data_IF_034863055643
#
_entry.id   IF_034863055643
#
_cell.length_a   1.000
_cell.length_b   1.000
_cell.length_c   1.000
_cell.angle_alpha   90.00
_cell.angle_beta   90.00
_cell.angle_gamma   90.00
#
_symmetry.space_group_name_H-M   'P 1'
#
loop_
_entity.id
_entity.type
_entity.pdbx_description
1 polymer ?
#
# COMPACT_ATOMS: atom_id res chain seq x y z
N UNK A 1 -18.86 22.60 10.71
CA UNK A 1 -18.61 21.23 11.24
C UNK A 1 -19.72 20.87 10.38
N UNK A 2 -20.39 19.77 9.33
CA UNK A 2 -21.38 19.14 9.63
C UNK A 2 -21.74 18.15 10.51
N UNK A 3 -23.33 18.40 10.54
CA UNK A 3 -23.66 17.47 11.89
C UNK A 3 -22.87 15.98 11.37
N UNK A 4 -22.96 15.56 12.77
CA UNK A 4 -22.62 13.82 12.44
C UNK A 4 -23.52 13.05 11.17
N UNK A 5 -24.63 13.48 11.82
CA UNK A 5 -25.93 13.02 10.47
C UNK A 5 -26.01 13.56 9.26
N UNK A 6 -25.47 14.56 8.83
CA UNK A 6 -25.26 15.06 7.34
C UNK A 6 -24.39 14.27 6.31
N UNK A 7 -23.15 14.51 7.82
CA UNK A 7 -21.53 13.18 7.07
C UNK A 7 -22.29 11.93 6.84
N UNK A 8 -23.53 11.14 7.42
CA UNK A 8 -23.72 10.09 7.04
C UNK A 8 -24.38 10.04 5.84
N UNK A 9 -25.37 10.81 5.83
CA UNK A 9 -26.47 10.78 4.58
C UNK A 9 -25.73 11.17 3.41
N UNK A 10 -24.80 11.88 3.16
CA UNK A 10 -23.48 12.57 2.13
C UNK A 10 -22.89 11.08 2.08
N UNK A 11 -22.40 10.63 2.92
CA UNK A 11 -21.90 9.14 2.49
C UNK A 11 -22.90 8.12 2.02
N UNK A 12 -24.12 8.34 2.78
CA UNK A 12 -25.43 7.18 2.12
C UNK A 12 -25.44 7.28 0.48
N UNK A 13 -25.48 8.26 0.35
CA UNK A 13 -26.10 9.35 -1.29
C UNK A 13 -24.66 8.98 -2.10
N UNK A 14 -23.61 9.10 -1.66
CA UNK A 14 -22.35 8.55 -2.56
C UNK A 14 -22.24 7.26 -2.56
N UNK A 15 -23.06 6.59 -1.82
CA UNK A 15 -22.84 4.77 -2.07
C UNK A 15 -24.20 4.78 -2.81
N UNK A 16 -25.19 5.18 -2.48
CA UNK A 16 -26.42 4.55 -3.28
C UNK A 16 -26.18 5.24 -4.76
N UNK A 17 -25.38 6.12 -5.10
CA UNK A 17 -24.83 6.09 -6.58
C UNK A 17 -24.10 4.78 -7.51
N UNK A 18 -23.73 4.11 -6.53
CA UNK A 18 -22.40 3.03 -7.27
C UNK A 18 -23.71 1.25 -6.80
N UNK A 19 -24.45 1.40 -6.07
CA UNK A 19 -25.00 0.41 -5.05
C UNK A 19 -26.47 0.62 -4.64
N UNK A 20 -27.59 -0.34 -5.09
CA UNK A 20 -28.62 -0.29 -3.92
C UNK A 20 -28.46 -0.69 -2.89
N UNK A 21 -28.25 0.22 -2.01
CA UNK A 21 -28.73 0.10 -0.38
C UNK A 21 -29.61 -0.05 0.25
N UNK A 22 -29.86 -1.38 1.26
CA UNK A 22 -31.44 -1.70 1.45
C UNK A 22 -30.95 -1.23 3.35
N UNK A 23 -29.38 -1.18 3.34
CA UNK A 23 -29.32 -1.18 5.18
C UNK A 23 -28.13 -0.33 5.43
N UNK A 24 -28.15 0.36 6.21
CA UNK A 24 -27.03 0.80 7.16
C UNK A 24 -26.81 0.87 8.41
N UNK A 25 -25.54 0.25 9.02
CA UNK A 25 -25.21 0.06 10.13
C UNK A 25 -24.21 1.19 10.80
N UNK A 26 -24.17 2.03 11.64
CA UNK A 26 -23.87 2.98 12.04
C UNK A 26 -22.82 2.42 13.32
N UNK A 27 -21.50 2.02 12.81
CA UNK A 27 -20.43 1.67 14.53
C UNK A 27 -19.35 2.90 14.59
N UNK A 28 -19.00 2.91 15.89
CA UNK A 28 -18.28 3.85 15.87
C UNK A 28 -17.05 4.22 15.23
N UNK A 29 -16.08 3.16 14.66
CA UNK A 29 -15.63 2.86 13.66
C UNK A 29 -15.23 3.12 12.43
N UNK A 30 -16.93 2.76 11.35
CA UNK A 30 -16.99 2.28 9.97
C UNK A 30 -18.18 2.85 10.19
N UNK A 31 -18.73 3.26 9.40
CA UNK A 31 -20.17 3.17 7.90
C UNK A 31 -20.49 2.19 7.38
N UNK A 32 -21.01 1.05 7.81
CA UNK A 32 -21.31 -0.32 6.76
C UNK A 32 -22.56 -0.03 6.11
N UNK A 33 -22.84 -0.38 4.97
CA UNK A 33 -23.48 -0.24 3.80
C UNK A 33 -23.72 -1.35 3.62
N UNK A 34 -25.26 -2.31 3.84
CA UNK A 34 -25.62 -3.64 3.18
C UNK A 34 -26.11 -3.07 1.88
N UNK A 35 -25.80 -3.86 0.80
CA UNK A 35 -26.01 -3.23 -0.68
C UNK A 35 -26.15 -5.07 -1.23
N UNK A 36 -27.36 -4.23 -2.70
CA UNK A 36 -27.17 -5.63 -3.15
C UNK A 36 -26.61 -5.89 -3.60
N UNK A 37 -26.47 -7.63 -4.55
CA UNK A 37 -25.63 -7.88 -5.25
C UNK A 37 -25.89 -7.10 -6.51
N UNK A 38 -25.10 -6.73 -7.81
CA UNK A 38 -25.50 -6.06 -8.66
C UNK A 38 -26.02 -7.23 -9.68
N UNK A 39 -26.88 -7.20 -10.64
CA UNK A 39 -27.63 -8.24 -11.45
C UNK A 39 -26.70 -8.92 -12.13
N UNK A 40 -25.40 -8.79 -13.17
CA UNK A 40 -24.52 -8.66 -13.75
C UNK A 40 -23.56 -8.88 -13.15
N UNK A 41 -23.74 -9.26 -11.73
CA UNK A 41 -22.31 -10.05 -10.72
C UNK A 41 -20.98 -9.45 -10.96
N UNK A 42 -20.97 -8.61 -11.59
CA UNK A 42 -19.47 -7.24 -11.42
C UNK A 42 -19.81 -6.18 -10.23
N UNK A 43 -19.07 -6.35 -9.37
CA UNK A 43 -19.10 -5.74 -8.28
C UNK A 43 -18.21 -4.70 -8.35
N UNK A 44 -16.64 -4.85 -9.07
CA UNK A 44 -15.43 -4.54 -9.49
C UNK A 44 -16.00 -3.04 -9.85
N UNK A 45 -16.98 -2.88 -10.96
CA UNK A 45 -16.79 -1.35 -11.58
C UNK A 45 -17.48 -0.46 -10.57
N UNK A 46 -18.53 -1.21 -9.82
CA UNK A 46 -19.89 0.23 -9.09
C UNK A 46 -18.57 0.10 -7.85
N UNK A 47 -17.60 -0.43 -7.77
CA UNK A 47 -16.73 -0.20 -6.49
C UNK A 47 -15.95 0.79 -6.71
N UNK A 48 -15.15 0.50 -8.31
CA UNK A 48 -13.92 1.61 -8.24
C UNK A 48 -14.69 2.79 -8.25
N UNK A 49 -15.67 2.99 -9.25
CA UNK A 49 -16.42 4.20 -8.94
C UNK A 49 -16.81 5.12 -7.51
N UNK A 50 -16.78 4.23 -7.06
CA UNK A 50 -17.21 4.26 -5.24
C UNK A 50 -15.82 4.97 -4.72
N UNK A 51 -14.45 4.08 -4.54
CA UNK A 51 -13.55 4.45 -4.70
C UNK A 51 -13.06 5.70 -4.87
N UNK A 52 -13.05 6.17 -6.32
CA UNK A 52 -12.80 7.05 -6.91
C UNK A 52 -13.54 8.98 -6.34
N UNK A 53 -14.59 8.36 -5.87
CA UNK A 53 -15.08 9.40 -4.81
C UNK A 53 -14.81 9.81 -3.95
N UNK A 54 -14.86 8.50 -3.24
CA UNK A 54 -14.61 8.59 -1.63
C UNK A 54 -12.79 8.91 -1.22
N UNK A 55 -12.05 8.33 -1.98
CA UNK A 55 -10.57 8.51 -1.59
C UNK A 55 -9.84 9.76 -1.60
N UNK A 56 -10.31 11.01 -2.00
CA UNK A 56 -10.06 11.91 -2.05
C UNK A 56 -11.02 12.96 -0.82
N UNK A 57 -11.97 12.40 -0.52
CA UNK A 57 -13.04 13.05 0.85
C UNK A 57 -11.96 12.30 2.01
N UNK A 58 -10.85 11.55 2.08
CA UNK A 58 -10.21 11.00 3.07
C UNK A 58 -11.43 10.05 3.86
N UNK A 59 -12.25 9.20 3.13
CA UNK A 59 -12.78 7.72 3.33
C UNK A 59 -12.60 6.62 2.60
N UNK A 60 -12.17 5.63 3.18
CA UNK A 60 -11.61 4.22 2.44
C UNK A 60 -12.79 3.50 2.49
N UNK A 61 -13.45 3.09 1.15
CA UNK A 61 -14.30 1.70 1.33
C UNK A 61 -13.67 0.63 1.03
N UNK A 62 -13.97 -0.61 1.59
CA UNK A 62 -13.92 -1.94 1.50
C UNK A 62 -15.57 -2.38 1.32
N UNK A 63 -15.07 -3.66 0.68
CA UNK A 63 -15.94 -4.47 -0.11
C UNK A 63 -15.76 -5.94 0.80
N UNK A 64 -16.69 -6.71 1.57
CA UNK A 64 -16.64 -7.43 2.34
C UNK A 64 -18.07 -8.34 1.87
N UNK A 65 -17.66 -9.29 1.63
CA UNK A 65 -18.91 -10.61 1.91
C UNK A 65 -19.16 -11.68 2.98
N UNK A 66 -20.44 -11.31 3.77
CA UNK A 66 -20.74 -12.05 5.25
C UNK A 66 -21.98 -12.57 4.76
N UNK A 67 -22.00 -13.71 5.13
CA UNK A 67 -22.86 -14.57 5.13
C UNK A 67 -24.25 -14.62 3.69
N UNK A 68 -23.56 -14.22 2.93
CA UNK A 68 -24.23 -14.47 1.40
C UNK A 68 -24.29 -12.99 1.04
N UNK A 69 -24.53 -11.98 2.37
CA UNK A 69 -24.64 -10.35 2.23
C UNK A 69 -23.52 -9.65 1.68
N UNK A 70 -23.39 -8.82 0.78
CA UNK A 70 -22.20 -7.59 0.18
C UNK A 70 -22.84 -6.32 0.72
N UNK A 71 -20.88 -6.23 2.07
CA UNK A 71 -21.22 -4.72 2.61
C UNK A 71 -20.04 -4.06 2.31
N UNK A 72 -20.37 -3.04 1.87
CA UNK A 72 -19.30 -1.54 1.73
C UNK A 72 -18.90 -0.63 3.26
N UNK A 73 -18.08 -1.23 3.86
CA UNK A 73 -17.66 -0.53 5.19
C UNK A 73 -17.12 0.90 4.85
N UNK A 74 -17.39 1.56 5.12
CA UNK A 74 -16.10 3.48 4.55
C UNK A 74 -16.28 3.76 6.08
N UNK A 75 -14.83 3.78 6.00
CA UNK A 75 -13.96 4.45 7.32
C UNK A 75 -13.16 5.44 7.13
N UNK A 76 -12.96 6.21 8.14
CA UNK A 76 -12.30 7.82 7.62
C UNK A 76 -10.58 7.34 7.81
N UNK A 77 -10.12 7.41 6.90
CA UNK A 77 -8.47 7.33 6.27
C UNK A 77 -7.65 7.77 7.88
N UNK A 78 -6.76 6.93 8.38
CA UNK A 78 -6.18 6.89 9.52
C UNK A 78 -4.62 7.88 9.04
N UNK A 79 -4.47 9.02 9.60
CA UNK A 79 -3.76 9.70 9.08
C UNK A 79 -2.32 9.29 8.99
N UNK A 80 -1.46 9.04 8.05
CA UNK A 80 -0.31 8.28 7.73
C UNK A 80 0.61 9.18 8.11
N UNK A 81 1.56 8.88 8.80
CA UNK A 81 2.82 10.11 9.14
C UNK A 81 3.80 9.44 8.04
N UNK A 82 4.14 9.98 6.84
CA UNK A 82 5.31 9.37 6.23
C UNK A 82 6.24 10.10 6.94
N UNK A 83 7.05 9.40 7.32
CA UNK A 83 9.09 9.66 7.49
C UNK A 83 9.25 11.20 5.64
N UNK A 84 10.01 11.91 6.08
CA UNK A 84 10.67 13.02 5.47
C UNK A 84 11.13 11.77 3.94
N UNK A 85 11.26 12.19 2.79
CA UNK A 85 12.22 11.88 1.86
C UNK A 85 13.46 11.80 2.50
N UNK A 86 14.07 12.97 3.26
CA UNK A 86 15.31 12.58 3.19
C UNK A 86 15.93 11.81 4.39
N UNK A 87 15.01 11.42 5.35
CA UNK A 87 15.23 10.21 5.95
C UNK A 87 15.29 9.13 5.31
N UNK A 88 14.07 8.97 4.45
CA UNK A 88 14.25 7.40 3.66
C UNK A 88 15.31 7.18 2.62
N UNK A 89 16.14 8.52 1.89
CA UNK A 89 17.14 8.50 1.16
C UNK A 89 18.39 8.40 1.97
N UNK A 90 18.70 8.77 3.52
CA UNK A 90 19.51 8.85 4.02
C UNK A 90 19.65 7.34 4.75
N UNK A 91 18.19 6.83 4.64
CA UNK A 91 18.19 4.91 5.15
C UNK A 91 18.55 4.46 4.26
N UNK A 92 18.31 4.33 2.96
CA UNK A 92 18.91 3.72 1.58
C UNK A 92 20.14 3.98 1.37
N UNK A 93 21.35 5.07 1.94
CA UNK A 93 22.53 5.39 1.41
C UNK A 93 22.94 4.37 2.99
N UNK A 94 22.95 4.50 4.11
CA UNK A 94 23.24 3.61 5.20
C UNK A 94 23.09 2.31 5.18
N UNK A 95 22.03 1.87 4.01
CA UNK A 95 21.82 0.30 3.67
C UNK A 95 22.68 0.04 2.59
N UNK A 96 22.44 0.68 1.69
CA UNK A 96 24.16 0.58 0.79
C UNK A 96 25.19 0.33 1.28
N UNK A 97 25.44 1.28 2.36
CA UNK A 97 26.77 1.07 2.73
C UNK A 97 27.41 -0.05 3.33
N UNK A 98 25.98 -0.25 4.33
CA UNK A 98 26.39 -1.89 5.63
C UNK A 98 25.91 -2.78 4.56
N UNK A 99 25.12 -3.07 3.68
CA UNK A 99 25.50 -4.41 2.75
C UNK A 99 26.32 -4.33 1.86
N UNK A 100 27.09 -3.17 1.10
CA UNK A 100 27.97 -3.53 0.91
C UNK A 100 29.73 -3.67 1.61
N UNK A 101 29.48 -3.06 2.52
CA UNK A 101 31.25 -3.38 3.68
C UNK A 101 30.58 -4.96 4.28
N UNK A 102 29.13 -4.95 5.20
CA UNK A 102 29.22 -6.37 5.71
C UNK A 102 28.80 -7.27 4.75
N UNK A 103 27.94 -7.08 4.16
CA UNK A 103 27.13 -8.26 3.26
C UNK A 103 27.98 -8.68 2.39
N UNK A 104 28.46 -7.59 1.29
CA UNK A 104 29.49 -7.91 0.18
C UNK A 104 31.08 -7.99 0.91
N UNK A 105 32.03 -6.95 1.06
CA UNK A 105 33.02 -7.19 1.09
C UNK A 105 33.76 -8.07 2.15
N UNK A 106 33.05 -7.95 3.35
CA UNK A 106 33.42 -9.39 4.37
C UNK A 106 33.38 -10.75 4.06
N UNK A 107 31.81 -10.62 3.66
CA UNK A 107 31.54 -12.02 2.83
C UNK A 107 32.81 -12.64 1.96
N UNK A 108 33.67 -11.92 0.87
CA UNK A 108 34.36 -12.17 -0.03
C UNK A 108 35.37 -12.19 0.21
N UNK A 109 35.80 -11.35 1.12
CA UNK A 109 37.17 -10.99 1.99
C UNK A 109 37.53 -12.78 2.63
N UNK A 110 36.36 -13.28 3.25
CA UNK A 110 36.48 -14.20 4.38
C UNK A 110 36.21 -15.67 3.16
N UNK A 111 35.70 -15.48 2.16
CA UNK A 111 35.57 -16.45 1.41
C UNK A 111 36.88 -16.63 0.47
N UNK A 112 37.27 -15.88 -0.30
CA UNK A 112 38.72 -15.96 -0.98
C UNK A 112 40.03 -15.62 -0.38
N UNK A 113 39.83 -15.55 1.03
CA UNK A 113 40.64 -15.03 2.35
C UNK A 113 41.79 -13.99 1.41
N UNK A 114 41.31 -13.17 1.66
CA UNK A 114 42.13 -12.08 0.96
C UNK A 114 41.34 -10.13 2.14
N UNK A 115 41.78 -9.64 1.86
CA UNK A 115 41.80 -8.16 3.03
C UNK A 115 40.79 -7.59 2.54
N UNK A 116 40.10 -7.40 3.56
CA UNK A 116 38.40 -6.93 3.59
C UNK A 116 38.38 -5.43 2.48
N UNK A 117 39.47 -4.58 3.06
CA UNK A 117 39.61 -3.51 2.39
C UNK A 117 40.24 -3.23 0.70
N UNK A 118 40.80 -4.88 0.36
CA UNK A 118 41.35 -4.73 -0.87
C UNK A 118 39.93 -4.46 -2.10
N UNK A 119 40.87 -3.80 -3.08
CA UNK A 119 39.42 -3.46 -4.06
C UNK A 119 38.79 -4.42 -4.62
N UNK A 120 38.95 -5.48 -5.09
CA UNK A 120 38.74 -6.71 -5.51
C UNK A 120 37.59 -7.56 -4.54
N UNK A 121 38.25 -7.00 -3.18
CA UNK A 121 36.89 -8.08 -2.26
C UNK A 121 35.89 -6.90 -2.28
N UNK A 122 35.64 -5.40 -2.32
CA UNK A 122 34.44 -4.52 -1.97
C UNK A 122 33.80 -4.51 -3.58
N UNK A 123 34.68 -4.74 -4.86
CA UNK A 123 34.34 -4.84 -6.02
C UNK A 123 33.42 -6.11 -6.13
N UNK A 124 33.83 -7.23 -6.20
CA UNK A 124 33.70 -8.80 -6.61
C UNK A 124 32.09 -9.27 -5.24
N UNK A 125 32.63 -8.61 -4.23
CA UNK A 125 31.04 -8.91 -2.68
C UNK A 125 30.16 -7.45 -3.18
N UNK A 126 30.69 -6.37 -4.07
CA UNK A 126 29.24 -5.53 -4.64
C UNK A 126 28.62 -6.50 -5.43
N UNK A 127 29.13 -6.70 -6.54
CA UNK A 127 28.71 -7.83 -7.98
C UNK A 127 28.01 -8.79 -7.81
N UNK A 128 28.61 -9.55 -6.87
CA UNK A 128 28.14 -11.01 -6.67
C UNK A 128 27.17 -10.89 -5.26
N UNK A 129 26.93 -9.91 -4.76
CA UNK A 129 26.13 -10.35 -3.67
C UNK A 129 25.07 -8.75 -3.28
N UNK A 130 25.20 -7.99 -3.37
CA UNK A 130 25.03 -6.45 -2.67
C UNK A 130 24.11 -5.80 -3.80
N UNK A 131 24.43 -6.19 -5.28
CA UNK A 131 23.51 -5.98 -6.37
C UNK A 131 22.65 -7.03 -6.67
N UNK A 132 22.80 -7.98 -6.97
CA UNK A 132 21.33 -9.07 -6.89
C UNK A 132 20.44 -8.67 -5.79
N UNK A 133 20.92 -8.55 -4.20
CA UNK A 133 19.89 -8.28 -2.96
C UNK A 133 19.16 -7.36 -3.39
N UNK A 134 20.39 -5.96 -3.78
CA UNK A 134 19.33 -5.20 -4.01
C UNK A 134 17.99 -4.91 -5.39
N UNK A 135 18.67 -5.18 -6.25
CA UNK A 135 17.89 -6.05 -7.32
C UNK A 135 16.52 -6.10 -7.30
N UNK A 136 16.90 -7.16 -6.75
CA UNK A 136 15.58 -8.56 -6.42
C UNK A 136 14.72 -7.14 -5.49
N UNK A 137 14.80 -6.77 -3.90
CA UNK A 137 14.65 -5.65 -3.82
C UNK A 137 13.68 -4.60 -4.39
N UNK A 138 14.40 -3.72 -5.39
CA UNK A 138 14.36 -3.04 -5.86
C UNK A 138 13.13 -3.34 -6.85
N UNK A 139 13.01 -4.56 -7.46
CA UNK A 139 11.89 -5.32 -8.07
C UNK A 139 10.97 -5.76 -7.83
N UNK A 140 11.06 -5.97 -6.22
CA UNK A 140 9.59 -6.44 -5.40
C UNK A 140 8.95 -4.61 -5.21
N UNK A 141 9.51 -3.86 -4.97
CA UNK A 141 9.25 -2.51 -4.20
C UNK A 141 8.40 -1.70 -5.86
N UNK A 142 9.20 -2.11 -6.81
CA UNK A 142 8.86 -1.50 -8.10
C UNK A 142 7.45 -2.48 -8.35
N UNK A 143 7.65 -3.34 -8.23
CA UNK A 143 6.51 -3.87 -8.68
C UNK A 143 5.01 -3.45 -8.33
N UNK A 144 4.88 -3.59 -6.64
CA UNK A 144 3.99 -2.79 -5.75
C UNK A 144 3.79 -1.35 -6.37
N UNK A 145 4.79 -0.38 -6.28
CA UNK A 145 4.73 0.94 -7.09
C UNK A 145 3.75 0.68 -8.61
N UNK A 146 4.28 0.18 -9.17
CA UNK A 146 3.46 -0.06 -10.32
C UNK A 146 1.86 -0.52 -10.53
N UNK A 147 1.99 -1.45 -9.92
CA UNK A 147 0.16 -2.18 -9.31
C UNK A 147 -0.40 -0.92 -8.74
N UNK A 148 0.22 -0.25 -7.91
CA UNK A 148 -0.57 0.60 -6.89
C UNK A 148 -0.78 2.07 -8.15
N UNK A 149 0.48 2.47 -8.40
CA UNK A 149 -0.23 3.76 -9.54
C UNK A 149 -0.77 3.14 -11.13
N UNK A 150 -0.81 1.91 -11.31
CA UNK A 150 -2.32 1.55 -12.61
C UNK A 150 -4.08 1.84 -11.79
N UNK A 151 -3.73 1.39 -10.42
CA UNK A 151 -4.99 1.06 -9.83
C UNK A 151 -5.23 2.41 -9.05
N UNK A 152 -4.55 3.97 -8.86
CA UNK A 152 -4.19 4.88 -8.66
C UNK A 152 -4.34 4.38 -6.49
N UNK A 153 -3.97 3.64 -6.31
CA UNK A 153 -3.55 3.96 -5.15
C UNK A 153 -2.37 3.67 -4.31
N UNK A 154 -2.35 4.51 -2.95
CA UNK A 154 -0.79 4.75 -2.71
C UNK A 154 0.07 3.50 -2.63
N UNK A 155 0.87 3.70 -3.45
CA UNK A 155 2.14 2.52 -3.30
C UNK A 155 2.57 2.57 -1.73
N UNK A 156 3.09 1.67 -0.91
CA UNK A 156 3.94 2.18 0.51
C UNK A 156 5.32 2.50 0.30
#
# INVERSE_FOLDING_TARGET
MLSADQEIERLRETVARHFTVYGVVVTPLALTFQVAQPADGNVERPFDGLRQELVPKDYIPSLTRERGELLVHVQRRPKQRFTGRSVNLAMLVITIVTTVFFGGAWNWSQYVNEQLLSVDAILNGTLYFTHPLLAILGFHEMGHYVVAKHYKMQAS
#
